data_IF_570246978716
#
_entry.id   IF_570246978716
#
_cell.length_a   1.000
_cell.length_b   1.000
_cell.length_c   1.000
_cell.angle_alpha   90.00
_cell.angle_beta   90.00
_cell.angle_gamma   90.00
#
_symmetry.space_group_name_H-M   'P 1'
#
loop_
_entity.id
_entity.type
_entity.pdbx_description
1 polymer ?
#
# COMPACT_ATOMS: atom_id res chain seq x y z
N UNK A 1 14.53 -9.43 -32.14
CA UNK A 1 14.47 -7.88 -32.52
C UNK A 1 15.42 -7.63 -31.12
N UNK A 2 14.56 -7.54 -30.26
CA UNK A 2 14.97 -6.66 -28.93
C UNK A 2 16.97 -7.89 -28.42
N UNK A 3 17.06 -8.60 -28.46
CA UNK A 3 18.28 -9.18 -28.33
C UNK A 3 19.23 -8.77 -29.31
N UNK A 4 19.21 -8.78 -30.66
CA UNK A 4 20.18 -7.97 -31.47
C UNK A 4 20.41 -6.75 -31.26
N UNK A 5 19.80 -5.53 -30.22
CA UNK A 5 20.19 -4.49 -30.32
C UNK A 5 20.35 -4.34 -28.73
N UNK A 6 20.35 -5.12 -28.00
CA UNK A 6 20.74 -4.58 -26.26
C UNK A 6 21.42 -5.96 -25.63
N UNK A 7 22.21 -5.39 -24.72
CA UNK A 7 22.91 -6.48 -23.96
C UNK A 7 21.86 -7.22 -22.56
N UNK A 8 21.09 -8.24 -23.32
CA UNK A 8 20.47 -8.33 -21.79
C UNK A 8 21.12 -9.27 -20.94
N UNK A 9 21.42 -8.87 -19.90
CA UNK A 9 21.82 -10.13 -18.31
C UNK A 9 20.10 -10.15 -17.61
N UNK A 10 20.41 -11.27 -17.12
CA UNK A 10 19.31 -11.65 -16.41
C UNK A 10 19.89 -11.94 -14.80
N UNK A 11 19.54 -11.94 -13.64
CA UNK A 11 19.99 -11.59 -12.44
C UNK A 11 20.31 -13.03 -11.85
N UNK A 12 20.14 -13.92 -12.59
CA UNK A 12 21.00 -15.09 -12.55
C UNK A 12 22.47 -14.95 -13.29
N UNK A 13 22.95 -14.18 -13.99
CA UNK A 13 23.45 -14.20 -14.69
C UNK A 13 25.04 -12.87 -14.42
N UNK A 14 24.65 -12.15 -13.91
CA UNK A 14 25.12 -11.05 -12.73
C UNK A 14 25.62 -11.50 -11.54
N UNK A 15 25.33 -12.77 -11.27
CA UNK A 15 25.37 -13.53 -10.04
C UNK A 15 25.65 -12.19 -8.80
N UNK A 16 24.58 -11.36 -8.76
CA UNK A 16 24.57 -10.68 -7.55
C UNK A 16 24.36 -11.31 -6.62
N UNK A 17 24.60 -10.58 -5.79
CA UNK A 17 24.38 -11.09 -4.03
C UNK A 17 22.98 -10.66 -3.34
N UNK A 18 21.82 -11.57 -3.88
CA UNK A 18 20.37 -10.86 -3.46
C UNK A 18 20.51 -11.64 -1.96
N UNK A 19 19.63 -11.07 -1.50
CA UNK A 19 19.22 -11.85 -0.19
C UNK A 19 18.33 -12.87 -0.45
N UNK A 20 17.96 -13.63 0.37
CA UNK A 20 16.90 -14.96 0.61
C UNK A 20 15.46 -14.44 1.31
N UNK A 21 14.93 -14.52 0.51
CA UNK A 21 13.49 -13.69 0.58
C UNK A 21 12.24 -14.56 1.09
N UNK A 22 11.70 -14.77 2.18
CA UNK A 22 11.05 -15.20 2.69
C UNK A 22 9.48 -14.91 2.27
N UNK A 23 8.74 -15.31 1.34
CA UNK A 23 7.03 -14.77 1.28
C UNK A 23 6.23 -15.64 2.19
N UNK A 24 5.98 -14.24 3.00
CA UNK A 24 4.00 -14.60 4.19
C UNK A 24 2.76 -14.09 3.15
N UNK A 25 1.72 -14.68 3.20
CA UNK A 25 0.66 -14.11 2.22
C UNK A 25 -0.23 -14.11 4.00
N UNK A 26 -0.61 -12.70 4.25
CA UNK A 26 -1.72 -12.72 5.59
C UNK A 26 -2.75 -12.28 4.94
N UNK A 27 -4.04 -13.14 5.11
CA UNK A 27 -5.42 -13.32 4.52
C UNK A 27 -6.23 -12.95 5.71
N UNK A 28 -7.27 -12.09 5.40
CA UNK A 28 -8.14 -11.34 6.25
C UNK A 28 -9.27 -11.77 5.28
N UNK A 29 -10.41 -11.99 6.39
CA UNK A 29 -11.51 -12.04 5.65
C UNK A 29 -12.66 -10.81 5.64
N UNK A 30 -13.28 -10.43 4.33
CA UNK A 30 -14.06 -9.30 4.06
C UNK A 30 -15.07 -8.81 5.16
N UNK A 31 -15.59 -7.70 5.40
CA UNK A 31 -16.19 -7.11 6.44
C UNK A 31 -17.90 -7.57 5.41
N UNK A 32 -18.59 -7.47 6.44
CA UNK A 32 -20.07 -7.76 5.54
C UNK A 32 -20.95 -6.37 5.17
N UNK A 33 -20.13 -5.47 5.84
CA UNK A 33 -20.58 -4.07 4.51
C UNK A 33 -19.38 -3.76 2.98
N UNK A 34 -17.81 -4.78 2.66
CA UNK A 34 -17.48 -5.14 1.89
C UNK A 34 -18.10 -5.77 0.89
N UNK A 35 -18.62 -7.44 1.73
CA UNK A 35 -19.14 -8.09 0.68
C UNK A 35 -20.69 -7.70 0.02
N UNK A 36 -21.32 -6.82 0.34
CA UNK A 36 -22.40 -5.80 -0.29
C UNK A 36 -21.96 -4.86 -1.12
N UNK A 37 -20.70 -4.18 -0.81
CA UNK A 37 -20.29 -3.36 -2.07
C UNK A 37 -19.70 -4.52 -3.25
N UNK A 38 -19.15 -5.34 -2.75
CA UNK A 38 -19.05 -6.49 -4.19
C UNK A 38 -19.93 -6.77 -4.57
N UNK A 39 -21.01 -7.42 -4.13
CA UNK A 39 -22.22 -7.35 -4.82
C UNK A 39 -22.93 -6.57 -6.03
N UNK A 40 -22.78 -5.29 -5.12
CA UNK A 40 -23.20 -3.81 -6.12
C UNK A 40 -21.81 -3.90 -7.30
N UNK A 41 -20.70 -3.86 -7.34
CA UNK A 41 -20.41 -4.37 -8.07
C UNK A 41 -20.51 -5.42 -9.32
N UNK A 42 -20.89 -6.53 -8.87
CA UNK A 42 -21.56 -7.38 -9.52
C UNK A 42 -22.57 -6.92 -10.45
N UNK A 43 -23.26 -5.98 -9.98
CA UNK A 43 -24.52 -5.96 -10.40
C UNK A 43 -24.41 -4.83 -11.59
N UNK A 44 -23.16 -4.10 -11.64
CA UNK A 44 -23.01 -2.62 -12.11
C UNK A 44 -22.28 -3.52 -13.49
N UNK A 45 -21.44 -4.77 -13.10
CA UNK A 45 -20.55 -4.97 -14.08
C UNK A 45 -21.55 -6.40 -15.21
N UNK A 46 -22.52 -6.34 -14.46
CA UNK A 46 -23.84 -6.89 -15.47
C UNK A 46 -24.75 -6.40 -16.24
N UNK A 47 -24.46 -4.75 -15.91
CA UNK A 47 -25.24 -4.03 -16.57
C UNK A 47 -25.01 -3.27 -17.56
N UNK A 48 -22.84 -2.71 -17.53
CA UNK A 48 -22.19 -2.28 -18.68
C UNK A 48 -22.16 -3.38 -19.34
N UNK A 49 -21.97 -4.96 -19.07
CA UNK A 49 -21.54 -6.07 -19.99
C UNK A 49 -22.80 -5.96 -20.77
N UNK A 50 -24.43 -6.00 -20.44
CA UNK A 50 -25.65 -6.16 -21.07
C UNK A 50 -26.02 -4.77 -22.18
N UNK A 51 -25.58 -3.68 -21.81
CA UNK A 51 -25.01 -2.40 -23.05
C UNK A 51 -26.26 -1.73 -22.04
N UNK A 52 -26.81 -1.65 -20.94
CA UNK A 52 -28.06 -0.87 -20.47
C UNK A 52 -27.30 0.44 -19.32
N UNK A 53 -26.36 0.69 -19.60
CA UNK A 53 -25.70 1.78 -18.86
C UNK A 53 -24.49 2.93 -20.02
N UNK A 54 -24.43 3.55 -20.30
CA UNK A 54 -23.28 4.60 -21.02
C UNK A 54 -22.34 4.53 -20.72
N UNK A 55 -21.63 3.96 -20.79
CA UNK A 55 -19.81 4.44 -21.34
C UNK A 55 -19.20 5.57 -20.49
N UNK A 56 -19.86 6.28 -20.05
CA UNK A 56 -19.47 7.67 -19.50
C UNK A 56 -20.45 7.80 -18.60
N UNK A 57 -21.26 6.65 -17.90
CA UNK A 57 -21.79 6.93 -16.16
C UNK A 57 -21.07 6.30 -15.58
N UNK A 58 -20.93 4.74 -16.45
CA UNK A 58 -20.55 3.76 -15.72
C UNK A 58 -19.57 2.40 -17.00
N UNK A 59 -18.57 2.09 -16.35
CA UNK A 59 -18.05 1.10 -17.13
C UNK A 59 -16.91 0.65 -16.01
N UNK A 60 -16.01 -0.99 -16.70
CA UNK A 60 -15.30 -1.83 -16.06
C UNK A 60 -14.16 -1.55 -15.70
N UNK A 61 -13.37 -0.11 -16.04
CA UNK A 61 -12.48 0.54 -15.73
C UNK A 61 -12.93 1.46 -14.22
N UNK A 62 -14.03 1.56 -14.26
CA UNK A 62 -14.52 2.64 -12.94
C UNK A 62 -14.88 1.28 -11.85
N UNK A 63 -15.23 0.24 -12.41
CA UNK A 63 -15.74 -1.12 -11.48
C UNK A 63 -14.41 -1.33 -10.77
N UNK A 64 -13.54 -1.40 -12.05
CA UNK A 64 -12.21 -2.38 -11.13
C UNK A 64 -11.30 -1.56 -10.47
N UNK A 65 -11.65 -0.14 -10.98
CA UNK A 65 -10.87 0.50 -9.48
C UNK A 65 -11.57 1.01 -8.06
N UNK A 66 -13.02 0.47 -8.51
CA UNK A 66 -13.52 0.69 -7.05
C UNK A 66 -13.21 -1.03 -6.54
N UNK A 67 -13.02 -1.55 -7.04
CA UNK A 67 -13.00 -3.07 -6.38
C UNK A 67 -11.68 -2.87 -6.06
N UNK A 68 -10.62 -2.26 -6.38
CA UNK A 68 -9.68 -2.17 -5.94
C UNK A 68 -9.54 -1.61 -4.31
N UNK A 69 -10.39 -0.09 -4.10
CA UNK A 69 -10.64 0.54 -3.19
C UNK A 69 -11.00 -0.23 -1.99
N UNK A 70 -12.68 -1.12 -2.62
CA UNK A 70 -12.86 -2.21 -1.58
C UNK A 70 -12.22 -3.27 -1.13
N UNK A 71 -11.41 -3.64 -1.85
CA UNK A 71 -10.43 -4.63 -1.64
C UNK A 71 -9.33 -4.24 -0.38
N UNK A 72 -9.55 -2.80 -0.91
CA UNK A 72 -7.62 -2.25 0.49
C UNK A 72 -8.60 -2.33 1.72
N UNK A 73 -9.39 -0.69 1.60
CA UNK A 73 -10.50 -0.53 3.17
C UNK A 73 -11.81 0.26 2.28
N UNK A 74 -12.50 -0.35 3.05
CA UNK A 74 -14.36 0.26 2.91
C UNK A 74 -14.26 1.91 2.66
N UNK A 75 -13.73 2.87 3.24
CA UNK A 75 -13.58 3.88 3.70
C UNK A 75 -12.97 4.84 2.49
N UNK A 76 -12.53 4.03 1.69
CA UNK A 76 -11.95 4.92 -0.04
C UNK A 76 -12.80 4.68 -0.72
N UNK A 77 -13.69 4.35 -0.08
CA UNK A 77 -15.15 4.22 -1.56
C UNK A 77 -16.40 5.13 -0.10
N UNK A 78 -16.04 5.47 0.99
CA UNK A 78 -16.30 6.50 1.74
C UNK A 78 -16.26 6.58 2.97
N UNK A 79 -15.86 7.75 3.55
CA UNK A 79 -14.97 7.74 4.85
C UNK A 79 -16.08 7.92 6.23
N UNK A 80 -17.12 8.18 6.00
CA UNK A 80 -17.76 7.63 7.04
C UNK A 80 -17.94 7.07 7.54
N UNK A 81 -17.85 5.54 6.74
CA UNK A 81 -18.09 4.04 7.40
C UNK A 81 -16.92 3.70 8.41
N UNK A 82 -16.93 2.69 9.10
CA UNK A 82 -16.45 2.55 10.82
C UNK A 82 -14.88 1.88 9.60
N UNK A 83 -14.04 1.96 10.15
CA UNK A 83 -12.68 1.57 10.94
C UNK A 83 -13.14 -0.12 11.12
N UNK A 84 -13.03 -1.34 10.10
CA UNK A 84 -12.98 -2.66 10.22
C UNK A 84 -11.61 -3.04 11.31
N UNK A 85 -11.58 -3.77 12.65
CA UNK A 85 -10.71 -3.93 13.20
C UNK A 85 -9.87 -5.15 12.56
N UNK A 86 -10.60 -5.98 11.42
CA UNK A 86 -10.09 -7.21 10.39
C UNK A 86 -9.91 -6.69 9.42
N UNK A 87 -10.02 -5.77 9.25
CA UNK A 87 -9.51 -5.14 7.71
C UNK A 87 -8.14 -5.50 7.28
N UNK A 88 -7.73 -5.76 6.24
CA UNK A 88 -6.20 -5.55 5.50
C UNK A 88 -5.36 -4.65 6.20
N UNK A 89 -5.56 -3.67 6.12
CA UNK A 89 -5.20 -2.06 6.78
C UNK A 89 -4.62 -2.49 8.18
N UNK A 90 -5.75 -2.88 8.67
CA UNK A 90 -5.59 -3.00 10.46
C UNK A 90 -4.45 -4.42 10.27
N UNK A 91 -4.34 -5.33 10.07
CA UNK A 91 -3.76 -6.42 9.41
C UNK A 91 -2.08 -6.73 9.25
N UNK A 92 -2.12 -4.89 8.20
CA UNK A 92 -0.52 -4.66 8.27
C UNK A 92 -0.46 -4.10 9.00
N UNK A 93 -0.54 -3.20 9.88
CA UNK A 93 -0.45 -2.33 11.10
C UNK A 93 -0.01 -2.80 11.67
N UNK A 94 -0.61 -4.28 12.58
CA UNK A 94 -0.29 -5.23 13.46
C UNK A 94 0.65 -5.90 12.73
N UNK A 95 0.72 -6.61 11.90
CA UNK A 95 2.20 -7.34 11.09
C UNK A 95 3.63 -5.90 11.49
N UNK A 96 3.13 -5.04 11.05
CA UNK A 96 4.42 -4.14 11.19
C UNK A 96 5.10 -2.95 12.89
N UNK A 97 3.69 -3.25 13.55
CA UNK A 97 4.28 -3.12 14.83
C UNK A 97 4.90 -4.35 15.66
N UNK A 98 4.05 -6.11 14.97
CA UNK A 98 5.15 -7.02 15.45
C UNK A 98 6.47 -7.04 15.21
N UNK A 99 6.71 -6.74 13.86
CA UNK A 99 8.01 -6.54 13.01
C UNK A 99 9.02 -5.44 13.83
N UNK A 100 8.66 -4.63 14.22
CA UNK A 100 9.12 -3.52 14.52
C UNK A 100 9.36 -3.73 15.55
N UNK A 101 8.69 -4.61 16.87
CA UNK A 101 9.13 -4.98 17.71
C UNK A 101 10.48 -6.25 17.65
N UNK A 102 9.99 -7.15 17.20
CA UNK A 102 10.75 -7.73 17.36
C UNK A 102 12.36 -7.52 16.93
N UNK A 103 12.00 -6.41 15.89
CA UNK A 103 13.29 -6.15 15.58
C UNK A 103 14.25 -4.77 15.33
N UNK A 104 13.49 -4.40 16.72
CA UNK A 104 13.98 -3.01 17.78
C UNK A 104 15.26 -3.32 18.10
N UNK A 105 15.87 -4.40 18.80
CA UNK A 105 17.42 -4.25 19.25
C UNK A 105 18.36 -4.15 17.91
N UNK A 106 17.80 -4.57 16.95
CA UNK A 106 18.64 -4.66 15.63
C UNK A 106 18.51 -3.91 14.43
N UNK A 107 17.51 -2.37 15.31
CA UNK A 107 16.78 -1.60 14.45
C UNK A 107 16.98 -1.85 13.07
N UNK A 108 16.18 -3.09 13.07
CA UNK A 108 15.31 -3.16 11.13
C UNK A 108 14.71 -2.52 10.41
N UNK A 109 15.35 -2.05 9.62
CA UNK A 109 13.75 -1.09 8.07
C UNK A 109 12.95 -2.06 7.74
N UNK A 110 11.39 -1.39 8.20
CA UNK A 110 10.48 -1.77 7.31
C UNK A 110 10.03 -1.33 5.71
N UNK A 111 9.97 -1.60 4.81
CA UNK A 111 9.35 -0.72 3.64
C UNK A 111 7.95 -1.66 3.68
N UNK A 112 6.74 -0.42 3.85
CA UNK A 112 5.59 -0.48 3.25
C UNK A 112 5.41 0.10 1.85
N UNK A 113 4.69 -0.73 0.86
CA UNK A 113 4.18 -0.46 -0.43
C UNK A 113 2.59 -0.22 -0.72
N UNK A 114 2.09 0.70 -0.75
CA UNK A 114 1.23 1.08 -1.28
C UNK A 114 0.58 2.13 -2.45
N UNK A 115 -0.04 0.94 -3.40
CA UNK A 115 -0.03 2.15 -5.36
C UNK A 115 -1.68 2.81 -4.78
N UNK A 116 -2.50 2.83 -3.96
CA UNK A 116 -3.71 3.42 -3.58
C UNK A 116 -3.83 4.72 -2.76
N UNK A 117 -4.21 6.00 -2.66
CA UNK A 117 -4.54 6.21 -2.10
C UNK A 117 -3.38 7.32 -1.59
N UNK A 118 -2.67 8.07 -2.67
CA UNK A 118 -1.85 8.32 -1.94
C UNK A 118 -1.98 9.90 -1.43
N UNK A 119 -1.32 10.20 0.01
CA UNK A 119 -1.85 11.55 0.80
C UNK A 119 -1.84 13.01 -0.57
N UNK A 120 -2.98 13.26 -0.92
CA UNK A 120 -3.21 14.76 -1.33
C UNK A 120 -3.24 16.17 -0.44
N UNK A 121 -3.37 15.87 0.55
CA UNK A 121 -3.39 17.25 1.40
C UNK A 121 -4.67 17.81 1.31
N UNK A 122 -5.33 16.95 0.78
CA UNK A 122 -7.32 17.85 0.19
C UNK A 122 -8.03 17.45 1.78
N UNK A 123 -7.64 16.73 2.81
CA UNK A 123 -8.54 16.65 3.93
C UNK A 123 -9.40 15.09 4.25
N UNK A 124 -9.20 14.46 2.77
CA UNK A 124 -10.26 13.54 2.78
C UNK A 124 -9.38 12.24 3.52
N UNK A 125 -9.72 11.63 3.77
CA UNK A 125 -9.61 9.74 4.27
C UNK A 125 -8.26 9.32 3.45
N UNK A 126 -6.78 9.37 3.79
CA UNK A 126 -6.14 8.42 3.16
C UNK A 126 -5.45 7.05 3.48
N UNK A 127 -5.02 6.48 3.10
CA UNK A 127 -4.65 5.29 3.85
C UNK A 127 -3.19 4.93 4.33
N UNK A 128 -2.45 6.09 3.79
CA UNK A 128 -0.83 6.36 4.60
C UNK A 128 -0.85 7.16 5.93
N UNK A 129 -1.98 8.36 6.50
CA UNK A 129 -2.22 9.27 6.80
C UNK A 129 -3.05 8.01 8.13
N UNK A 130 -3.58 7.29 8.06
CA UNK A 130 -4.22 6.26 8.87
C UNK A 130 -3.50 5.36 9.43
N UNK A 131 -2.38 4.47 8.38
CA UNK A 131 -1.37 4.24 8.92
C UNK A 131 -0.57 4.98 9.76
N UNK A 132 0.42 5.64 9.36
CA UNK A 132 0.97 6.50 10.34
C UNK A 132 0.42 7.01 11.76
N UNK A 133 -1.30 7.18 11.77
CA UNK A 133 -1.72 7.53 12.88
C UNK A 133 -2.16 6.60 13.68
N UNK A 134 -1.78 5.01 13.17
CA UNK A 134 -2.07 4.20 13.91
C UNK A 134 -0.94 3.60 14.59
N UNK A 135 0.33 3.74 13.89
CA UNK A 135 1.55 3.71 13.96
C UNK A 135 2.21 4.25 15.77
N UNK A 136 1.81 6.12 15.44
CA UNK A 136 1.82 6.32 16.08
C UNK A 136 1.78 6.30 17.78
N UNK A 137 -0.10 6.17 17.55
CA UNK A 137 -0.95 5.95 19.02
C UNK A 137 0.06 4.70 19.70
N UNK A 138 -0.03 3.53 18.76
CA UNK A 138 0.74 2.34 19.08
C UNK A 138 2.10 2.52 19.65
N UNK A 139 2.71 3.88 19.56
CA UNK A 139 3.81 4.20 20.34
C UNK A 139 5.18 3.99 19.41
N UNK A 140 4.92 4.06 17.86
CA UNK A 140 6.34 4.03 17.23
C UNK A 140 6.89 5.72 17.34
N UNK A 141 7.35 6.26 17.22
CA UNK A 141 8.06 7.01 17.12
C UNK A 141 7.81 8.25 15.30
N UNK A 142 7.29 9.37 15.55
CA UNK A 142 7.09 9.92 14.77
C UNK A 142 8.55 9.71 13.56
N UNK A 143 9.81 9.95 14.40
CA UNK A 143 11.02 10.04 13.55
C UNK A 143 11.02 8.57 12.92
N UNK A 144 10.45 7.56 13.14
CA UNK A 144 11.14 6.30 12.59
C UNK A 144 9.60 5.94 11.42
N UNK A 145 8.82 7.35 11.17
CA UNK A 145 7.99 6.90 9.70
C UNK A 145 8.33 8.12 9.15
N UNK A 146 8.07 7.70 7.71
CA UNK A 146 8.39 8.54 7.06
C UNK A 146 7.87 7.91 5.52
N UNK A 147 7.01 9.14 4.91
CA UNK A 147 6.93 9.09 3.76
C UNK A 147 8.05 9.42 2.70
N UNK A 148 7.83 9.07 1.62
CA UNK A 148 8.24 9.37 0.36
C UNK A 148 8.25 10.22 -0.53
N UNK A 149 6.85 10.62 -0.37
CA UNK A 149 6.08 11.89 -1.33
C UNK A 149 6.77 13.35 -0.15
N UNK A 150 7.13 12.89 0.95
CA UNK A 150 7.42 14.13 1.87
C UNK A 150 8.26 14.76 1.94
N UNK A 151 9.39 13.93 1.20
CA UNK A 151 10.47 14.10 0.93
C UNK A 151 10.93 15.29 -0.26
N UNK A 152 11.64 16.30 0.27
CA UNK A 152 11.78 16.90 -0.77
C UNK A 152 12.53 16.85 -2.02
N UNK A 153 12.22 17.14 -3.19
CA UNK A 153 13.13 16.69 -4.59
C UNK A 153 14.45 16.03 -4.53
N UNK A 154 14.82 17.84 -3.82
CA UNK A 154 16.46 18.49 -3.63
C UNK A 154 17.34 16.90 -2.88
N UNK A 155 16.89 16.98 -1.95
CA UNK A 155 16.94 15.48 -0.86
C UNK A 155 16.82 13.67 -1.81
N UNK A 156 15.71 13.80 -2.82
CA UNK A 156 15.91 12.83 -3.46
C UNK A 156 17.09 12.51 -4.19
N UNK A 157 17.56 13.84 -4.79
CA UNK A 157 18.43 13.78 -5.84
C UNK A 157 19.86 13.68 -4.86
N UNK A 158 20.15 13.65 -3.24
CA UNK A 158 21.28 13.41 -2.62
C UNK A 158 21.66 12.10 -2.24
N UNK A 159 20.27 11.18 -2.35
CA UNK A 159 20.39 10.10 -1.44
C UNK A 159 20.21 10.43 -0.31
N UNK A 160 19.35 11.49 0.33
CA UNK A 160 19.83 11.87 1.93
C UNK A 160 18.54 11.08 2.93
N UNK A 161 17.67 10.95 2.15
CA UNK A 161 16.76 9.85 2.81
C UNK A 161 17.16 8.44 3.61
N UNK A 162 17.75 7.80 2.22
CA UNK A 162 18.34 6.33 2.46
C UNK A 162 19.31 6.70 3.37
N UNK A 163 20.42 7.59 3.35
CA UNK A 163 21.38 8.36 4.11
C UNK A 163 21.14 7.82 5.86
N UNK A 164 20.21 8.85 5.72
CA UNK A 164 18.75 9.60 7.10
C UNK A 164 18.81 8.63 8.10
N UNK A 165 17.82 7.21 7.14
CA UNK A 165 17.62 6.02 7.54
C UNK A 165 19.04 5.02 7.68
N UNK A 166 19.44 5.02 7.15
CA UNK A 166 21.38 4.11 7.44
C UNK A 166 21.57 4.28 8.34
N UNK A 167 21.79 5.77 8.78
CA UNK A 167 22.68 6.59 9.41
C UNK A 167 21.98 6.29 11.23
N UNK A 168 20.83 6.15 11.22
CA UNK A 168 20.77 5.65 12.47
C UNK A 168 20.80 4.55 12.70
N UNK A 169 21.10 3.54 12.04
CA UNK A 169 21.69 2.15 12.70
C UNK A 169 22.88 2.35 12.32
N UNK A 170 23.54 3.31 12.68
CA UNK A 170 25.06 3.05 13.26
C UNK A 170 25.33 3.83 14.24
N UNK A 171 24.90 4.60 14.79
CA UNK A 171 25.12 5.05 16.34
C UNK A 171 24.37 3.96 17.32
#
# INVERSE_FOLDING_TARGET
MFKEVADIKTSDQLHLPVPEAKFETVVVKPSEIQKEMVQNLSERAAKVHSGTVDASEDNMLCITNDGRKIGLDQRLMNPLLPDDPASKLNACVRNVLQIWEDGREQKLTQLLFCDLSTPKNDGQFNVYDDIKTKLLAAGVPESEVAFIHSVDTEAKKGGTVLQSALRRCAD
#
